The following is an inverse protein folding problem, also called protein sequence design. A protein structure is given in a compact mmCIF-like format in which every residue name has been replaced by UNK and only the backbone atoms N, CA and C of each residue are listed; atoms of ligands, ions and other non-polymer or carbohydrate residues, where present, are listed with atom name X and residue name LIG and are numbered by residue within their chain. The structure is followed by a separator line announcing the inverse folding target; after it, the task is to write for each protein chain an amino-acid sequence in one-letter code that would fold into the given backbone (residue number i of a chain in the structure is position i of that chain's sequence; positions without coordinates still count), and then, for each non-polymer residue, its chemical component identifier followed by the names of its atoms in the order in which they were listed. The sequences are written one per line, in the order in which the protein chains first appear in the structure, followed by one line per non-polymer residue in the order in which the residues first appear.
data_IF_678776402785
#
_entry.id   IF_678776402785
#
_cell.length_a   1.000
_cell.length_b   1.000
_cell.length_c   1.000
_cell.angle_alpha   90.00
_cell.angle_beta   90.00
_cell.angle_gamma   90.00
#
_symmetry.space_group_name_H-M   'P 1'
#
loop_
_entity.id
_entity.type
_entity.pdbx_description
1 polymer ?
#
# COMPACT_ATOMS: atom_id res chain seq x y z
N UNK A 1 6.67 -8.94 -5.22
CA UNK A 1 5.70 -8.37 -4.32
C UNK A 1 4.49 -7.96 -5.21
N UNK A 2 3.24 -7.55 -5.13
CA UNK A 2 2.18 -7.63 -5.36
C UNK A 2 1.61 -5.84 -5.70
N UNK A 3 1.34 -5.20 -6.68
CA UNK A 3 1.05 -4.09 -6.64
C UNK A 3 -0.64 -3.76 -6.86
N UNK A 4 -1.17 -2.98 -5.77
CA UNK A 4 -2.57 -3.09 -5.51
C UNK A 4 -3.54 -2.58 -6.72
N UNK A 5 -3.10 -2.17 -7.47
CA UNK A 5 -3.63 -1.42 -8.69
C UNK A 5 -4.69 -2.42 -9.59
N UNK A 6 -3.48 -3.46 -10.32
CA UNK A 6 -4.28 -4.62 -10.71
C UNK A 6 -4.35 -5.85 -10.31
N UNK A 7 -4.83 -5.72 -9.31
CA UNK A 7 -5.05 -7.41 -8.12
C UNK A 7 -6.67 -7.79 -9.02
N UNK A 8 -6.20 -9.02 -9.27
CA UNK A 8 -6.91 -10.06 -9.45
C UNK A 8 -7.57 -10.83 -8.54
N UNK A 9 -8.64 -11.41 -8.01
CA UNK A 9 -8.90 -12.04 -6.69
C UNK A 9 -9.75 -13.22 -7.24
N UNK A 10 -9.10 -14.54 -7.10
CA UNK A 10 -10.00 -15.85 -7.47
C UNK A 10 -10.70 -15.77 -6.48
N UNK A 11 -12.21 -15.98 -6.15
CA UNK A 11 -12.77 -15.89 -5.04
C UNK A 11 -13.67 -17.76 -5.16
N UNK A 12 -13.37 -18.01 -6.08
CA UNK A 12 -13.35 -19.79 -5.74
C UNK A 12 -12.83 -20.05 -4.47
N UNK A 13 -11.35 -19.51 -4.02
CA UNK A 13 -10.22 -19.93 -3.46
C UNK A 13 -10.49 -18.98 -2.44
N UNK A 14 -11.34 -18.71 -2.06
CA UNK A 14 -11.52 -17.26 -0.73
C UNK A 14 -10.71 -17.81 0.51
N UNK A 15 -10.83 -19.23 0.76
CA UNK A 15 -10.38 -19.32 2.07
C UNK A 15 -8.68 -19.19 1.79
N UNK A 16 -7.94 -19.19 0.92
CA UNK A 16 -6.26 -18.99 0.87
C UNK A 16 -6.21 -17.36 0.63
N UNK A 17 -7.25 -16.58 0.63
CA UNK A 17 -7.16 -15.31 0.52
C UNK A 17 -6.93 -14.59 1.83
N UNK A 18 -5.63 -13.86 2.32
CA UNK A 18 -5.45 -13.24 3.34
C UNK A 18 -6.49 -11.87 3.50
N UNK A 19 -6.54 -11.43 4.87
CA UNK A 19 -7.13 -9.81 4.93
C UNK A 19 -6.42 -8.86 4.19
N UNK A 20 -6.82 -7.73 3.84
CA UNK A 20 -6.21 -6.58 3.45
C UNK A 20 -6.35 -6.15 5.28
N UNK A 21 -4.62 -5.27 5.01
CA UNK A 21 -4.76 -4.53 6.38
C UNK A 21 -3.59 -3.15 6.13
N UNK A 22 -3.47 -2.52 6.70
CA UNK A 22 -3.39 -0.70 6.27
C UNK A 22 -3.40 -0.27 7.56
N UNK A 23 -2.38 0.42 8.52
CA UNK A 23 -2.02 1.17 9.62
C UNK A 23 -3.22 2.44 9.54
N UNK A 24 -3.64 3.17 10.02
CA UNK A 24 -4.34 4.20 10.11
C UNK A 24 -3.77 4.93 9.41
N UNK A 25 -4.23 6.01 8.62
CA UNK A 25 -3.76 7.01 7.73
C UNK A 25 -2.43 6.53 6.44
N UNK A 26 -2.12 5.65 6.68
CA UNK A 26 -1.18 4.78 6.07
C UNK A 26 -1.32 4.53 4.71
N UNK A 27 -0.57 3.72 3.54
CA UNK A 27 -0.46 3.44 2.38
C UNK A 27 0.29 2.31 2.08
N UNK A 28 0.02 1.15 2.69
CA UNK A 28 0.69 -0.37 2.25
C UNK A 28 -0.26 -1.92 2.70
N UNK A 29 -1.54 -1.24 1.91
CA UNK A 29 -2.61 -2.77 1.94
C UNK A 29 -1.68 -3.70 0.78
N UNK A 30 -1.31 -3.55 0.09
CA UNK A 30 -0.67 -4.01 -0.84
C UNK A 30 0.61 -4.64 -0.67
N UNK A 31 1.40 -4.35 0.18
CA UNK A 31 3.00 -4.20 0.72
C UNK A 31 2.24 -5.66 1.71
N UNK A 32 1.40 -5.78 2.77
CA UNK A 32 0.75 -6.57 4.16
C UNK A 32 0.06 -7.92 2.99
N UNK A 33 -0.51 -7.41 2.28
CA UNK A 33 -0.95 -8.54 1.65
C UNK A 33 -0.44 -9.54 0.74
N UNK A 34 0.95 -8.99 0.04
CA UNK A 34 1.56 -9.27 -0.64
C UNK A 34 3.00 -10.27 0.58
N UNK A 35 2.54 -10.10 1.75
CA UNK A 35 3.56 -10.61 2.78
C UNK A 35 2.49 -11.71 3.14
N UNK A 36 1.50 -11.95 3.51
CA UNK A 36 0.61 -13.17 3.35
C UNK A 36 0.19 -14.16 2.41
N UNK A 37 0.85 -13.87 1.40
CA UNK A 37 0.42 -14.24 0.23
C UNK A 37 2.03 -15.87 -0.27
N UNK A 38 1.44 -16.93 -0.24
CA UNK A 38 2.26 -17.82 -0.70
C UNK A 38 2.30 -17.34 -2.26
N UNK A 39 4.29 -17.71 -2.85
CA UNK A 39 4.50 -17.15 -4.05
C UNK A 39 3.61 -18.10 -5.06
N UNK A 40 3.76 -19.13 -4.97
CA UNK A 40 2.97 -20.58 -5.73
C UNK A 40 1.81 -19.79 -6.40
N UNK A 41 0.89 -19.14 -5.50
CA UNK A 41 -0.69 -18.30 -5.79
C UNK A 41 -0.56 -17.07 -6.75
N UNK A 42 0.30 -16.94 -6.99
CA UNK A 42 0.30 -15.48 -7.81
C UNK A 42 0.48 -16.06 -9.37
N UNK A 43 -0.36 -15.41 -9.75
CA UNK A 43 0.21 -15.38 -11.75
C UNK A 43 -0.10 -14.29 -12.26
N UNK A 44 0.83 -13.74 -12.92
CA UNK A 44 0.93 -12.68 -13.65
C UNK A 44 0.18 -12.46 -14.84
N UNK A 45 -1.31 -12.18 -15.18
CA UNK A 45 -1.76 -11.86 -16.63
C UNK A 45 -1.26 -10.47 -17.31
N UNK A 46 -1.29 -10.81 -18.86
CA UNK A 46 -1.13 -9.86 -19.40
C UNK A 46 -2.56 -8.32 -19.75
N UNK A 47 -2.30 -7.81 -18.95
CA UNK A 47 -3.58 -6.86 -19.06
C UNK A 47 -3.35 -5.61 -18.97
N UNK A 48 -3.85 -4.53 -20.05
CA UNK A 48 -3.51 -3.04 -19.35
C UNK A 48 -4.17 -2.46 -18.27
N UNK A 49 -3.65 -1.49 -17.62
CA UNK A 49 -4.02 -0.97 -16.25
C UNK A 49 -4.32 0.39 -16.65
N UNK A 50 -5.15 1.03 -16.96
CA UNK A 50 -5.77 2.25 -16.87
C UNK A 50 -6.13 3.16 -16.32
N UNK A 51 -5.29 4.17 -15.16
CA UNK A 51 -5.05 4.92 -14.41
C UNK A 51 -5.55 6.11 -14.73
N UNK A 52 -6.23 6.90 -13.18
CA UNK A 52 -7.15 8.23 -13.52
C UNK A 52 -6.56 9.01 -14.29
N UNK A 53 -4.89 9.22 -13.73
CA UNK A 53 -4.00 10.42 -14.60
C UNK A 53 -3.83 10.28 -16.09
N UNK A 54 -4.57 9.39 -16.63
CA UNK A 54 -4.74 9.07 -18.17
C UNK A 54 -5.92 10.15 -18.59
N UNK A 55 -7.13 10.31 -17.71
CA UNK A 55 -8.00 10.96 -18.28
C UNK A 55 -7.81 12.58 -18.54
N UNK A 56 -6.41 13.27 -17.92
CA UNK A 56 -5.94 14.69 -18.23
C UNK A 56 -5.20 14.35 -19.41
N UNK A 57 -4.80 13.42 -20.11
CA UNK A 57 -4.17 12.90 -21.50
C UNK A 57 -5.12 12.57 -22.73
N UNK A 58 -6.28 12.99 -22.85
CA UNK A 58 -7.57 12.45 -23.79
C UNK A 58 -7.21 11.41 -23.90
N UNK A 59 -8.58 10.91 -23.64
CA UNK A 59 -9.09 9.19 -22.98
C UNK A 59 -8.15 8.14 -24.03
N UNK A 60 -7.37 7.34 -23.11
CA UNK A 60 -6.69 6.43 -23.98
C UNK A 60 -7.51 4.96 -24.48
N UNK A 61 -8.86 5.23 -24.17
CA UNK A 61 -9.78 4.43 -24.72
C UNK A 61 -9.85 4.53 -26.19
N UNK A 62 -9.47 5.84 -26.65
CA UNK A 62 -10.05 6.23 -27.92
C UNK A 62 -8.60 5.48 -28.62
N UNK A 63 -7.62 4.80 -28.67
CA UNK A 63 -6.47 4.59 -28.88
C UNK A 63 -5.28 5.96 -28.93
N UNK A 64 -5.62 6.81 -28.44
CA UNK A 64 -4.35 7.94 -28.69
C UNK A 64 -3.82 8.24 -27.13
N UNK A 65 -2.38 7.54 -26.97
CA UNK A 65 -1.56 7.17 -26.08
C UNK A 65 -0.84 8.63 -26.10
N UNK A 66 -0.94 9.41 -25.04
CA UNK A 66 0.11 10.54 -24.91
C UNK A 66 1.64 10.37 -25.41
N UNK A 67 2.03 10.71 -26.73
CA UNK A 67 3.51 10.26 -27.15
C UNK A 67 4.43 11.19 -26.37
N UNK A 68 4.14 12.05 -25.65
CA UNK A 68 5.08 12.90 -24.26
C UNK A 68 4.16 13.55 -23.27
N UNK A 69 5.12 13.53 -22.23
CA UNK A 69 4.20 13.90 -21.18
C UNK A 69 4.45 15.77 -21.25
N UNK A 70 3.81 16.25 -21.16
CA UNK A 70 3.90 17.69 -20.87
C UNK A 70 4.28 17.96 -19.58
N UNK A 71 5.68 18.51 -19.54
CA UNK A 71 6.56 18.89 -18.57
C UNK A 71 5.93 20.11 -17.89
N UNK A 72 5.28 20.77 -18.18
CA UNK A 72 3.87 21.90 -17.60
C UNK A 72 3.31 21.56 -16.73
N UNK A 73 2.84 20.38 -17.31
CA UNK A 73 1.59 19.75 -15.95
C UNK A 73 2.02 18.83 -14.73
N UNK A 74 4.26 18.76 -14.82
CA UNK A 74 4.47 17.99 -13.75
C UNK A 74 4.65 19.35 -12.49
N UNK A 75 4.43 19.96 -12.89
CA UNK A 75 4.70 21.18 -12.28
C UNK A 75 3.60 21.64 -11.11
N UNK A 76 2.28 21.15 -11.56
CA UNK A 76 0.74 21.16 -11.37
C UNK A 76 0.73 20.50 -9.62
N UNK A 77 0.58 21.85 -8.84
CA UNK A 77 0.50 21.82 -7.34
C UNK A 77 -0.27 20.56 -7.02
N UNK A 78 -1.27 19.85 -7.92
CA UNK A 78 -1.81 18.36 -7.49
C UNK A 78 -0.99 17.39 -7.50
N UNK A 79 0.35 17.24 -8.18
CA UNK A 79 1.03 16.51 -8.38
C UNK A 79 2.02 16.59 -6.77
N UNK A 80 2.25 17.73 -7.00
CA UNK A 80 3.05 17.96 -4.98
C UNK A 80 2.58 17.97 -4.40
N UNK A 81 0.82 18.05 -3.99
CA UNK A 81 0.42 17.55 -3.23
C UNK A 81 -0.05 15.67 -3.42
N UNK A 82 -0.02 15.57 -4.27
CA UNK A 82 -0.31 14.04 -4.32
C UNK A 82 1.62 13.33 -4.00
N UNK A 83 2.67 13.57 -4.15
CA UNK A 83 3.71 13.38 -3.92
C UNK A 83 3.90 13.19 -2.19
N UNK A 84 3.55 14.30 -1.71
CA UNK A 84 3.54 14.30 -0.29
C UNK A 84 2.59 13.70 0.43
N UNK A 85 1.67 13.67 -0.10
CA UNK A 85 0.81 12.32 0.61
C UNK A 85 1.05 11.15 0.34
N UNK A 86 1.67 10.89 -0.32
CA UNK A 86 1.55 9.22 -0.99
C UNK A 86 3.20 8.63 0.39
N UNK A 87 4.34 9.64 0.11
CA UNK A 87 5.52 10.17 0.92
C UNK A 87 5.16 9.60 2.46
N UNK A 88 4.01 10.18 2.97
CA UNK A 88 3.46 10.26 4.21
C UNK A 88 3.43 9.06 4.71
N UNK A 89 2.27 8.59 3.50
CA UNK A 89 1.50 7.29 3.57
C UNK A 89 2.81 6.11 3.21
N UNK A 90 3.81 6.18 2.64
CA UNK A 90 4.55 5.58 3.16
C UNK A 90 5.84 5.06 4.20
N UNK A 91 5.80 6.46 4.73
CA UNK A 91 6.42 6.40 6.06
C UNK A 91 5.98 5.80 6.90
N UNK A 92 4.66 6.34 7.21
CA UNK A 92 3.47 5.14 8.16
C UNK A 92 3.25 4.02 8.05
N UNK A 93 3.85 2.96 6.93
CA UNK A 93 3.38 1.84 7.45
C UNK A 93 4.89 1.10 7.47
N UNK A 94 5.96 2.04 6.88
CA UNK A 94 7.10 1.60 7.40
C UNK A 94 7.69 0.51 8.49
N UNK A 95 7.43 1.65 9.69
CA UNK A 95 7.81 0.16 10.89
C UNK A 95 6.64 -1.03 11.11
N UNK A 96 5.76 -1.11 10.88
CA UNK A 96 5.13 -2.20 10.81
C UNK A 96 5.30 -3.09 9.74
N UNK A 97 5.98 -3.27 8.55
CA UNK A 97 6.67 -3.41 7.73
C UNK A 97 7.77 -4.24 7.84
N UNK A 98 8.58 -3.42 8.39
CA UNK A 98 10.05 -3.76 8.84
C UNK A 98 9.88 -4.97 10.38
N UNK A 99 8.71 -4.42 10.98
CA UNK A 99 8.73 -5.42 12.15
C UNK A 99 7.86 -6.92 11.65
N UNK A 100 7.42 -6.95 10.93
CA UNK A 100 6.58 -8.02 10.17
C UNK A 100 7.82 -8.69 9.81
N UNK A 101 8.88 -8.32 8.84
CA UNK A 101 9.37 -8.90 7.97
C UNK A 101 11.14 -9.20 8.32
N UNK A 102 11.68 -8.60 9.42
CA UNK A 102 12.47 -8.45 9.59
C UNK A 102 12.76 -8.18 11.40
N UNK A 103 12.18 -8.32 12.10
CA UNK A 103 12.20 -7.93 13.39
C UNK A 103 13.62 -7.75 14.24
N UNK A 104 14.49 -8.44 14.13
CA UNK A 104 16.11 -8.97 14.48
C UNK A 104 16.93 -7.51 14.08
N UNK A 105 16.35 -6.95 12.97
CA UNK A 105 16.94 -5.93 12.40
C UNK A 105 16.05 -4.58 12.30
N UNK A 106 15.01 -4.85 12.99
CA UNK A 106 14.16 -3.91 13.35
C UNK A 106 14.45 -2.52 13.47
N UNK A 107 15.38 -2.26 14.59
CA UNK A 107 16.16 -1.12 15.34
C UNK A 107 17.35 -0.27 14.36
N UNK A 108 17.86 -1.11 13.79
CA UNK A 108 18.90 -1.05 12.35
C UNK A 108 18.04 -0.20 11.22
N UNK A 109 17.40 -1.07 10.98
CA UNK A 109 16.31 -0.32 9.67
C UNK A 109 15.65 0.98 10.00
N UNK A 110 14.76 0.89 11.38
CA UNK A 110 14.88 2.44 11.31
C UNK A 110 15.29 3.45 11.73
N UNK A 111 16.80 2.73 12.70
CA UNK A 111 17.91 4.14 12.37
C UNK A 111 18.52 4.72 11.47
N UNK A 112 18.46 3.34 10.18
CA UNK A 112 19.18 4.01 8.54
C UNK A 112 17.57 4.85 7.92
N UNK A 113 16.64 4.51 8.35
CA UNK A 113 15.39 4.67 7.35
C UNK A 113 15.38 6.45 7.98
N UNK A 114 15.49 7.02 9.48
CA UNK A 114 16.00 8.41 10.12
C UNK A 114 16.85 9.19 8.79
N UNK A 115 17.86 8.10 9.41
CA UNK A 115 19.25 8.61 8.74
C UNK A 115 19.16 9.53 7.41
N UNK A 116 18.25 8.16 6.46
CA UNK A 116 17.57 8.76 4.94
C UNK A 116 16.86 9.60 4.90
N UNK A 117 16.04 9.88 5.69
CA UNK A 117 14.89 11.28 5.60
C UNK A 117 15.66 12.19 6.16
N UNK A 118 16.67 12.46 7.26
CA UNK A 118 17.08 13.64 7.74
C UNK A 118 17.94 13.96 6.35
N UNK A 119 18.94 12.74 5.28
CA UNK A 119 19.73 13.91 4.24
C UNK A 119 18.87 14.12 3.17
N UNK A 120 17.35 13.37 2.67
CA UNK A 120 16.78 13.75 1.66
C UNK A 120 15.88 14.77 1.90
N UNK A 121 15.14 15.26 2.95
CA UNK A 121 13.93 16.41 3.53
C UNK A 121 14.78 17.49 2.75
N UNK A 122 16.26 17.98 3.23
CA UNK A 122 16.66 19.70 2.24
C UNK A 122 16.24 19.55 1.01
N UNK A 123 16.39 18.39 0.59
CA UNK A 123 16.36 18.37 -1.09
C UNK A 123 14.60 18.61 -1.67
N UNK A 124 13.88 17.82 -0.90
CA UNK A 124 12.64 17.94 -0.90
C UNK A 124 12.06 19.08 -0.20
N UNK A 125 12.21 19.64 0.68
CA UNK A 125 11.83 20.98 0.97
C UNK A 125 12.11 22.10 0.12
N UNK A 126 13.73 22.09 -0.51
CA UNK A 126 14.27 23.04 -1.47
C UNK A 126 13.14 22.62 -2.97
N UNK A 127 12.52 21.69 -3.29
CA UNK A 127 11.97 21.48 -4.45
C UNK A 127 10.30 21.57 -4.32
N UNK A 128 9.60 21.27 -3.26
CA UNK A 128 8.56 21.60 -3.09
C UNK A 128 8.06 22.63 -2.09
N UNK A 129 8.44 23.98 -2.31
CA UNK A 129 8.53 25.02 -1.42
C UNK A 129 7.25 25.54 -0.62
N UNK A 130 6.22 24.73 -1.07
CA UNK A 130 5.01 25.13 -0.31
C UNK A 130 4.56 24.17 0.91
N UNK A 131 5.76 22.68 0.78
CA UNK A 131 5.31 21.75 1.81
C UNK A 131 6.63 21.41 2.79
N UNK A 132 6.31 21.25 4.23
CA UNK A 132 7.54 20.57 4.99
C UNK A 132 7.68 19.33 4.83
N UNK A 133 8.35 18.97 5.03
CA UNK A 133 8.88 17.20 4.45
C UNK A 133 9.21 17.25 6.09
N UNK A 134 9.46 17.92 6.90
CA UNK A 134 9.96 17.22 8.43
C UNK A 134 9.08 16.78 8.77
N UNK A 135 7.53 16.68 8.45
CA UNK A 135 6.51 15.69 8.98
C UNK A 135 6.75 14.67 8.73
N UNK A 136 7.60 13.91 7.82
CA UNK A 136 7.69 12.31 7.81
C UNK A 136 8.71 11.74 8.83
N UNK A 137 9.67 12.42 9.67
CA UNK A 137 10.18 12.27 10.77
C UNK A 137 9.25 12.41 11.94
N UNK A 138 8.32 12.81 12.19
CA UNK A 138 7.02 13.05 13.11
C UNK A 138 6.36 11.60 12.57
N UNK A 139 5.58 12.01 11.37
CA UNK A 139 4.71 10.11 11.23
C UNK A 139 5.70 9.06 11.42
N UNK A 140 6.93 9.14 11.03
CA UNK A 140 7.71 8.08 11.50
C UNK A 140 7.83 7.68 12.71
N UNK A 141 8.33 8.27 13.48
CA UNK A 141 8.61 8.51 15.29
C UNK A 141 6.90 7.92 15.92
N UNK A 142 6.04 8.37 15.25
CA UNK A 142 4.36 8.32 15.67
C UNK A 142 4.33 6.75 15.19
N UNK A 143 4.36 5.79 14.34
CA UNK A 143 4.70 5.13 13.99
C UNK A 143 5.05 3.68 14.64
N UNK A 144 6.14 4.25 14.59
CA UNK A 144 7.46 3.48 15.17
C UNK A 144 6.86 3.18 16.74
N UNK A 145 6.49 4.28 17.65
CA UNK A 145 6.28 3.89 18.58
C UNK A 145 4.77 2.87 19.11
N UNK A 146 4.07 3.17 18.01
CA UNK A 146 2.91 2.36 18.14
C UNK A 146 2.99 0.85 17.38
N UNK A 147 4.03 0.46 16.90
CA UNK A 147 4.58 -0.74 15.80
C UNK A 147 3.98 -2.18 16.58
N UNK A 148 4.17 -1.82 17.98
CA UNK A 148 3.74 -3.84 18.55
C UNK A 148 2.13 -3.65 18.87
N UNK A 149 1.49 -2.28 18.82
CA UNK A 149 0.19 -2.17 18.70
C UNK A 149 -0.43 -2.80 17.47
N UNK A 150 0.38 -1.51 16.48
CA UNK A 150 -0.16 -1.80 15.06
C UNK A 150 0.30 -3.55 14.67
N UNK A 151 0.91 -3.76 15.36
CA UNK A 151 1.56 -5.61 14.46
C UNK A 151 0.48 -6.51 15.42
N UNK A 152 -0.16 -6.39 16.74
CA UNK A 152 -1.45 -6.79 17.16
C UNK A 152 -2.43 -7.01 16.36
N UNK A 153 -2.86 -5.60 16.05
CA UNK A 153 -4.37 -5.23 14.95
C UNK A 153 -3.99 -5.92 13.81
N UNK A 154 -2.83 -6.40 13.12
CA UNK A 154 -2.48 -6.56 12.43
C UNK A 154 -3.06 -8.42 12.29
N UNK A 155 -2.72 -8.58 13.18
CA UNK A 155 -2.85 -10.40 13.50
C UNK A 155 -3.98 -10.65 14.01
N UNK A 156 -4.52 -9.91 14.58
CA UNK A 156 -6.17 -9.78 14.95
C UNK A 156 -6.76 -9.88 13.42
N UNK A 157 -6.62 -8.66 12.73
CA UNK A 157 -7.57 -8.25 11.71
C UNK A 157 -7.19 -10.17 10.89
N UNK A 158 -6.46 -10.71 10.64
CA UNK A 158 -6.01 -12.17 9.82
C UNK A 158 -7.24 -13.32 10.46
N UNK A 159 -7.17 -12.89 11.95
CA UNK A 159 -8.01 -14.06 12.62
C UNK A 159 -9.53 -13.96 12.66
N UNK A 160 -9.96 -12.71 12.59
CA UNK A 160 -11.31 -12.50 12.13
C UNK A 160 -12.08 -12.57 10.92
N UNK A 161 -10.79 -12.04 9.73
CA UNK A 161 -10.94 -12.49 8.31
C UNK A 161 -11.26 -14.26 8.44
N UNK A 162 -10.52 -15.07 8.73
CA UNK A 162 -10.61 -16.41 9.11
C UNK A 162 -11.94 -16.76 9.59
N UNK A 163 -12.24 -16.54 10.89
CA UNK A 163 -13.50 -16.66 11.02
C UNK A 163 -14.90 -16.21 10.03
N UNK A 164 -14.69 -14.91 9.35
CA UNK A 164 -15.38 -14.67 8.73
C UNK A 164 -15.68 -15.52 7.45
N UNK A 165 -14.48 -15.76 6.69
CA UNK A 165 -14.67 -16.89 5.75
C UNK A 165 -15.04 -18.11 5.99
N UNK A 166 -14.77 -18.64 7.15
CA UNK A 166 -15.46 -20.17 7.29
C UNK A 166 -16.99 -19.60 7.06
N UNK A 167 -17.64 -18.53 8.20
CA UNK A 167 -19.07 -18.50 8.26
C UNK A 167 -19.79 -18.82 6.73
N UNK A 168 -18.70 -17.67 5.64
CA UNK A 168 -19.27 -17.86 4.39
C UNK A 168 -19.16 -18.79 3.97
N UNK A 169 -18.36 -19.78 3.91
CA UNK A 169 -18.03 -20.92 3.29
C UNK A 169 -19.72 -21.75 4.18
N UNK A 170 -19.58 -21.70 5.17
CA UNK A 170 -20.80 -22.40 5.69
C UNK A 170 -22.07 -22.05 5.06
N UNK A 171 -22.19 -21.26 5.19
CA UNK A 171 -23.39 -20.25 4.42
C UNK A 171 -23.66 -20.84 3.20
N UNK A 172 -23.18 -20.76 2.29
CA UNK A 172 -22.73 -20.89 0.48
C UNK A 172 -23.23 -22.43 0.69
N UNK A 173 -22.76 -23.39 1.45
CA UNK A 173 -22.84 -24.74 1.44
C UNK A 173 -24.42 -25.09 1.50
N UNK A 174 -25.14 -24.70 2.58
CA UNK A 174 -26.44 -24.54 3.16
C UNK A 174 -26.97 -23.75 2.32
N UNK A 175 -26.82 -22.95 1.29
CA UNK A 175 -27.99 -22.71 0.20
C UNK A 175 -27.84 -23.38 -1.28
N UNK A 176 -26.57 -24.32 -1.77
CA UNK A 176 -26.36 -25.05 -2.43
C UNK A 176 -27.24 -26.57 -1.96
N UNK A 177 -27.31 -26.39 -0.80
CA UNK A 177 -28.17 -28.02 -0.54
C UNK A 177 -29.92 -27.93 -0.54
N UNK A 178 -30.34 -26.45 -0.61
CA UNK A 178 -31.83 -26.18 -0.31
C UNK A 178 -32.34 -25.96 -2.11
N UNK A 179 -31.36 -25.85 -3.23
CA UNK A 179 -31.71 -25.77 -4.16
C UNK A 179 -31.85 -26.94 -5.11
#
# INVERSE_FOLDING_TARGET
RILGSPLCLNLKHLEKIPAFYNPEGARGEDAFFSLLLNENKVVSVPVYHFHDPFIKFNNVLEGKYPRKIDKTKSNDKSVEQRFYKVARGWIKYRPLYLYATDKENYEKEIKKTVKNLKRGIPAMNKMFKDKDFNILLEDLEKYNSNVKQDYEDFQHVQVVWKKLKKTITENNKKLVIAQ
#
